data_IF_266390270984
#
_entry.id   IF_266390270984
#
_cell.length_a   1.000
_cell.length_b   1.000
_cell.length_c   1.000
_cell.angle_alpha   90.00
_cell.angle_beta   90.00
_cell.angle_gamma   90.00
#
_symmetry.space_group_name_H-M   'P 1'
#
loop_
_entity.id
_entity.type
_entity.pdbx_description
1 polymer ?
#
# COMPACT_ATOMS: atom_id res chain seq x y z
N UNK A 1 11.55 -8.63 -29.15
CA UNK A 1 12.57 -7.96 -29.36
C UNK A 1 13.01 -7.06 -28.74
N UNK A 2 13.70 -6.75 -27.92
CA UNK A 2 14.23 -5.46 -27.21
C UNK A 2 15.06 -4.49 -28.47
N UNK A 3 14.99 -3.16 -28.00
CA UNK A 3 15.45 -2.79 -29.16
C UNK A 3 16.44 -1.72 -28.63
N UNK A 4 17.91 -2.19 -29.52
CA UNK A 4 19.04 -1.31 -29.65
C UNK A 4 19.25 -0.38 -28.81
N UNK A 5 18.69 0.56 -28.52
CA UNK A 5 18.47 1.95 -28.06
C UNK A 5 18.20 2.11 -26.64
N UNK A 6 17.35 0.64 -26.55
CA UNK A 6 16.73 0.02 -24.99
C UNK A 6 17.83 0.05 -24.53
N UNK A 7 18.98 -1.45 -24.88
CA UNK A 7 20.16 -1.49 -24.66
C UNK A 7 21.37 -0.74 -23.88
N UNK A 8 20.99 0.04 -25.25
CA UNK A 8 22.75 1.59 -24.84
C UNK A 8 21.95 1.99 -23.43
N UNK A 9 20.63 2.18 -23.66
CA UNK A 9 20.13 3.14 -22.86
C UNK A 9 20.52 2.60 -21.15
N UNK A 10 20.32 1.50 -21.42
CA UNK A 10 20.25 0.98 -20.12
C UNK A 10 21.65 0.45 -19.56
N UNK A 11 22.83 -0.22 -20.72
CA UNK A 11 24.26 0.06 -20.30
C UNK A 11 24.63 1.53 -19.77
N UNK A 12 24.18 2.28 -20.27
CA UNK A 12 25.41 3.36 -19.44
C UNK A 12 24.61 3.61 -18.11
N UNK A 13 23.98 3.20 -17.34
CA UNK A 13 23.47 3.31 -15.89
C UNK A 13 24.52 2.12 -15.49
N UNK A 14 24.60 0.83 -16.11
CA UNK A 14 25.34 -0.36 -15.64
C UNK A 14 26.82 0.41 -15.04
N UNK A 15 27.20 0.90 -16.31
CA UNK A 15 28.88 1.81 -16.47
C UNK A 15 28.60 2.86 -15.46
N UNK A 16 27.65 3.36 -14.89
CA UNK A 16 27.74 4.96 -13.91
C UNK A 16 26.52 5.01 -13.36
N UNK A 17 26.25 4.45 -12.19
CA UNK A 17 25.32 4.38 -11.62
C UNK A 17 24.82 5.96 -11.03
N UNK A 18 25.94 6.85 -11.01
CA UNK A 18 25.68 8.31 -10.73
C UNK A 18 24.78 9.33 -11.09
N UNK A 19 24.71 8.61 -13.14
CA UNK A 19 23.91 9.55 -13.60
C UNK A 19 22.58 9.27 -13.64
N UNK A 20 22.04 8.70 -12.82
CA UNK A 20 20.55 8.51 -12.09
C UNK A 20 20.82 9.88 -11.35
N UNK A 21 21.31 10.01 -10.26
CA UNK A 21 21.53 11.14 -9.59
C UNK A 21 21.04 12.49 -10.21
N UNK A 22 22.32 12.58 -11.72
CA UNK A 22 22.48 13.45 -12.22
C UNK A 22 21.57 13.94 -13.15
N UNK A 23 20.22 12.99 -13.80
CA UNK A 23 19.62 13.05 -14.38
C UNK A 23 18.17 13.83 -13.23
N UNK A 24 18.13 13.09 -12.68
CA UNK A 24 16.98 13.45 -11.13
C UNK A 24 17.33 14.71 -10.92
N UNK A 25 18.60 15.16 -10.64
CA UNK A 25 18.65 17.14 -10.07
C UNK A 25 18.95 17.88 -11.44
N UNK A 26 18.61 17.25 -12.93
CA UNK A 26 18.31 18.14 -13.99
C UNK A 26 17.06 18.17 -14.14
N UNK A 27 16.02 16.90 -13.87
CA UNK A 27 14.59 16.98 -13.70
C UNK A 27 13.98 17.59 -12.73
N UNK A 28 12.89 18.29 -12.98
CA UNK A 28 12.03 18.85 -12.13
C UNK A 28 11.53 17.63 -11.03
N UNK A 29 11.20 17.97 -9.56
CA UNK A 29 10.31 17.26 -8.75
C UNK A 29 11.12 16.21 -8.10
N UNK A 30 12.45 15.66 -8.16
CA UNK A 30 13.17 14.93 -6.98
C UNK A 30 13.92 15.86 -6.38
N UNK A 31 14.32 15.94 -4.89
CA UNK A 31 15.06 16.44 -4.74
C UNK A 31 16.31 15.24 -4.06
N UNK A 32 17.36 15.47 -4.76
CA UNK A 32 18.59 13.97 -4.55
C UNK A 32 19.37 14.47 -3.14
N UNK A 33 19.08 13.58 -2.32
CA UNK A 33 19.86 13.51 -0.95
C UNK A 33 21.05 13.85 -1.14
N UNK A 34 22.17 14.04 -0.28
CA UNK A 34 23.68 13.92 -0.45
C UNK A 34 23.99 12.49 -0.29
N UNK A 35 24.82 11.93 -1.03
CA UNK A 35 25.17 10.58 -0.85
C UNK A 35 26.42 10.23 -0.96
N UNK A 36 27.56 9.21 -0.61
CA UNK A 36 28.47 8.91 -0.59
C UNK A 36 28.83 8.14 -1.80
N UNK A 37 28.14 7.43 -2.77
CA UNK A 37 28.20 5.98 -3.42
C UNK A 37 26.83 5.71 -4.07
N UNK A 38 26.96 5.60 -5.10
CA UNK A 38 25.84 5.30 -6.27
C UNK A 38 26.30 3.42 -6.78
N UNK A 39 25.59 2.61 -6.57
CA UNK A 39 25.45 1.62 -6.74
C UNK A 39 24.43 0.51 -7.53
N UNK A 40 24.74 -0.14 -8.70
CA UNK A 40 23.41 -1.45 -8.77
C UNK A 40 23.32 -1.88 -7.97
N UNK A 41 21.95 -2.38 -7.75
CA UNK A 41 21.12 -3.72 -7.03
C UNK A 41 20.57 -4.48 -8.03
N UNK A 42 20.42 -5.54 -7.30
CA UNK A 42 19.56 -6.78 -8.22
C UNK A 42 18.44 -6.21 -8.89
N UNK A 43 18.27 -5.90 -10.56
CA UNK A 43 17.23 -5.37 -11.12
C UNK A 43 15.74 -6.55 -11.19
N UNK A 44 16.31 -7.73 -10.78
CA UNK A 44 14.97 -8.45 -10.19
C UNK A 44 14.10 -7.95 -8.83
N UNK A 45 13.25 -7.20 -9.15
CA UNK A 45 12.70 -6.60 -7.64
C UNK A 45 11.64 -7.73 -6.97
N UNK A 46 12.85 -8.93 -7.39
CA UNK A 46 12.02 -10.35 -6.52
C UNK A 46 12.45 -10.25 -5.55
N UNK A 47 11.07 -10.36 -4.25
CA UNK A 47 11.73 -10.72 -3.01
C UNK A 47 11.98 -12.48 -2.99
N UNK A 48 13.11 -12.50 -3.04
CA UNK A 48 13.74 -14.24 -2.98
C UNK A 48 13.60 -15.00 -1.53
N UNK A 49 12.86 -14.24 -0.66
CA UNK A 49 12.39 -14.57 0.55
C UNK A 49 11.04 -14.17 0.21
N UNK A 50 10.09 -15.18 0.22
CA UNK A 50 8.50 -15.40 0.29
C UNK A 50 8.26 -13.91 1.73
N UNK A 51 8.39 -13.02 1.62
CA UNK A 51 8.08 -11.67 2.43
C UNK A 51 6.35 -12.17 2.14
N UNK A 52 5.94 -13.15 3.25
CA UNK A 52 4.26 -13.26 2.97
C UNK A 52 3.88 -11.63 3.43
N UNK A 53 3.78 -10.65 3.01
CA UNK A 53 2.82 -9.47 3.27
C UNK A 53 1.40 -10.01 3.42
N UNK A 54 0.96 -10.47 5.00
CA UNK A 54 -0.17 -10.60 5.50
C UNK A 54 -0.83 -9.27 5.50
N UNK A 55 -1.89 -8.71 4.67
CA UNK A 55 -2.74 -8.33 5.67
C UNK A 55 -4.10 -9.21 5.99
N UNK A 56 -4.30 -8.33 7.20
CA UNK A 56 -5.42 -9.18 7.91
C UNK A 56 -6.74 -9.37 7.04
N UNK A 57 -7.24 -9.13 5.83
CA UNK A 57 -8.10 -9.27 5.12
C UNK A 57 -7.76 -8.90 3.63
N UNK A 58 -7.78 -9.36 2.60
CA UNK A 58 -8.18 -8.60 1.62
C UNK A 58 -9.67 -9.23 0.74
N UNK A 59 -10.21 -7.88 0.18
CA UNK A 59 -11.92 -8.33 -0.09
C UNK A 59 -11.89 -7.70 -1.69
N UNK A 60 -12.37 -8.34 -2.22
CA UNK A 60 -12.32 -8.26 -3.96
C UNK A 60 -13.97 -7.95 -4.11
N UNK A 61 -14.44 -6.73 -4.64
CA UNK A 61 -15.54 -6.24 -5.62
C UNK A 61 -15.57 -6.44 -6.72
N UNK A 62 -16.32 -7.43 -7.35
CA UNK A 62 -16.05 -7.64 -8.65
C UNK A 62 -17.44 -7.32 -9.49
N UNK A 63 -16.93 -6.98 -10.23
CA UNK A 63 -18.54 -6.70 -12.20
C UNK A 63 -18.76 -7.79 -12.88
N UNK A 64 -19.71 -7.72 -13.39
CA UNK A 64 -19.88 -8.85 -14.68
C UNK A 64 -18.68 -8.88 -15.21
N UNK A 65 -17.62 -8.34 -15.30
CA UNK A 65 -16.58 -8.13 -16.41
C UNK A 65 -14.90 -8.52 -15.66
N UNK A 66 -15.24 -9.21 -14.57
CA UNK A 66 -14.26 -9.59 -13.23
C UNK A 66 -13.92 -8.62 -12.04
N UNK A 67 -13.11 -8.50 -11.40
CA UNK A 67 -12.68 -7.28 -10.29
C UNK A 67 -12.73 -6.46 -10.60
N UNK A 68 -13.56 -5.48 -9.86
CA UNK A 68 -13.92 -3.87 -10.13
C UNK A 68 -12.97 -3.56 -8.84
N UNK A 69 -12.65 -3.81 -7.67
CA UNK A 69 -12.14 -3.11 -7.14
C UNK A 69 -11.05 -4.11 -5.78
N UNK A 70 -10.30 -3.95 -5.66
CA UNK A 70 -9.76 -4.92 -4.33
C UNK A 70 -9.42 -3.79 -3.22
N UNK A 71 -9.61 -4.60 -2.20
CA UNK A 71 -9.79 -3.78 -0.94
C UNK A 71 -8.75 -4.60 0.24
N UNK A 72 -7.80 -4.16 0.33
CA UNK A 72 -6.84 -4.13 1.62
C UNK A 72 -7.33 -3.78 2.96
N UNK A 73 -7.88 -4.48 4.08
CA UNK A 73 -8.50 -4.47 5.56
C UNK A 73 -7.44 -4.79 6.48
N UNK A 74 -7.15 -3.80 7.23
CA UNK A 74 -6.27 -4.12 8.42
C UNK A 74 -7.22 -3.22 9.78
N UNK A 75 -7.14 -4.22 10.86
CA UNK A 75 -7.08 -3.88 12.17
C UNK A 75 -5.67 -3.52 12.78
N UNK A 76 -6.00 -2.29 13.07
CA UNK A 76 -4.71 -1.47 13.94
C UNK A 76 -5.55 -1.43 15.57
N UNK A 77 -4.94 -1.93 16.38
CA UNK A 77 -5.09 -1.73 17.54
C UNK A 77 -3.79 -0.65 18.51
N UNK A 78 -2.82 -0.58 17.88
CA UNK A 78 -1.69 -0.15 18.19
C UNK A 78 -0.71 0.20 17.47
N UNK A 79 0.10 2.10 17.47
CA UNK A 79 1.23 2.07 16.71
C UNK A 79 1.71 1.22 16.26
N UNK A 80 2.03 0.79 14.99
CA UNK A 80 2.62 -0.22 14.49
C UNK A 80 3.84 0.59 13.03
N UNK A 81 4.98 1.09 13.62
CA UNK A 81 5.79 1.83 12.67
C UNK A 81 6.22 0.77 11.37
N UNK A 82 6.52 -0.48 11.35
CA UNK A 82 6.69 -1.26 10.47
C UNK A 82 5.27 -1.07 9.01
N UNK A 83 4.25 -0.94 9.72
CA UNK A 83 3.54 -0.74 8.66
C UNK A 83 3.77 0.44 7.51
N UNK A 84 4.05 1.47 8.05
CA UNK A 84 4.27 2.74 7.07
C UNK A 84 5.63 1.67 5.76
N UNK A 85 6.07 0.62 5.68
CA UNK A 85 6.45 -0.11 4.58
C UNK A 85 6.28 -1.26 4.06
N UNK A 86 5.58 -2.03 4.70
CA UNK A 86 4.41 -2.67 4.40
C UNK A 86 3.07 -2.65 3.64
N UNK A 87 2.49 -1.56 4.07
CA UNK A 87 0.96 -1.28 3.44
C UNK A 87 1.48 -0.65 2.31
N UNK A 88 2.53 0.08 2.04
CA UNK A 88 2.60 0.96 0.50
C UNK A 88 3.02 -0.54 -0.97
N UNK A 89 3.19 -1.60 -0.27
CA UNK A 89 3.65 -3.14 -0.93
C UNK A 89 2.31 -3.54 -1.32
N UNK A 90 1.39 -3.51 -0.63
CA UNK A 90 -0.01 -4.32 -0.50
C UNK A 90 -0.36 -4.21 -2.07
N UNK A 91 -0.73 -2.72 -1.81
CA UNK A 91 -1.20 -2.22 -2.69
C UNK A 91 -0.97 -2.44 -4.57
N UNK A 92 0.03 -2.13 -5.00
CA UNK A 92 0.44 -1.95 -6.26
C UNK A 92 1.15 -3.42 -6.50
N UNK A 93 1.43 -4.50 -5.90
CA UNK A 93 1.10 -5.75 -5.74
C UNK A 93 -0.17 -6.54 -5.79
N UNK A 94 -1.28 -6.11 -5.43
CA UNK A 94 -2.17 -6.89 -5.56
C UNK A 94 -3.14 -6.38 -6.37
N UNK A 95 -2.78 -4.68 -7.02
CA UNK A 95 -2.81 -4.10 -8.05
C UNK A 95 -2.84 -4.98 -9.30
N UNK A 96 -1.29 -4.96 -9.42
CA UNK A 96 -0.65 -5.95 -10.71
C UNK A 96 -1.18 -7.11 -10.70
N UNK A 97 -1.28 -8.04 -9.43
CA UNK A 97 -1.86 -9.40 -9.63
C UNK A 97 -3.66 -9.39 -10.03
N UNK A 98 -4.59 -8.61 -9.83
CA UNK A 98 -5.92 -8.50 -10.26
C UNK A 98 -6.59 -7.38 -11.21
N UNK A 99 -5.23 -6.54 -11.57
CA UNK A 99 -5.63 -6.16 -12.19
C UNK A 99 -6.97 -4.76 -12.62
N UNK A 100 -7.10 -4.50 -11.25
CA UNK A 100 -8.24 -3.74 -10.95
C UNK A 100 -7.73 -2.62 -9.84
N UNK A 101 -8.15 -1.08 -9.94
CA UNK A 101 -7.76 -0.20 -8.42
C UNK A 101 -8.06 -1.14 -7.14
N UNK A 102 -7.16 -0.48 -6.37
CA UNK A 102 -7.12 -1.15 -5.25
C UNK A 102 -6.80 -0.34 -3.83
N UNK A 103 -7.33 -0.32 -2.97
CA UNK A 103 -7.26 0.61 -2.26
C UNK A 103 -7.06 0.15 -0.20
N UNK A 104 -6.30 0.40 0.72
CA UNK A 104 -6.43 0.45 2.06
C UNK A 104 -7.17 1.08 2.92
N UNK A 105 -7.81 -0.11 3.84
CA UNK A 105 -9.21 0.34 4.34
C UNK A 105 -8.45 0.03 5.92
N UNK A 106 -8.12 0.87 7.15
CA UNK A 106 -8.24 0.46 8.32
C UNK A 106 -8.93 0.93 9.38
N UNK A 107 -8.99 -0.04 9.95
CA UNK A 107 -9.74 0.43 11.07
C UNK A 107 -9.08 0.70 12.43
N UNK A 108 -9.75 1.37 13.04
CA UNK A 108 -8.70 1.57 14.49
C UNK A 108 -9.90 1.11 15.83
N UNK A 109 -9.23 0.48 16.95
CA UNK A 109 -10.01 0.91 17.99
C UNK A 109 -10.18 2.04 18.61
N UNK A 110 -9.24 3.00 18.97
CA UNK A 110 -9.43 4.48 18.82
C UNK A 110 -8.66 5.73 18.09
N UNK A 111 -9.21 7.04 18.55
CA UNK A 111 -8.79 7.77 17.74
C UNK A 111 -7.16 8.45 17.41
N UNK A 112 -6.44 8.09 18.03
CA UNK A 112 -5.10 8.37 18.23
C UNK A 112 -4.57 7.88 17.46
N UNK A 113 -5.07 6.43 17.18
CA UNK A 113 -4.31 5.22 16.59
C UNK A 113 -4.72 5.58 15.35
N UNK A 114 -6.40 5.78 15.16
CA UNK A 114 -6.83 6.30 14.05
C UNK A 114 -5.86 7.50 13.19
N UNK A 115 -5.50 8.37 13.93
CA UNK A 115 -4.91 9.79 13.27
C UNK A 115 -3.31 9.29 12.74
N UNK A 116 -3.20 8.69 13.80
CA UNK A 116 -1.68 7.89 13.32
C UNK A 116 -1.87 7.02 11.91
N UNK A 117 -2.53 6.42 11.64
CA UNK A 117 -2.94 5.34 10.19
C UNK A 117 -3.22 6.38 9.53
N UNK A 118 -3.50 7.75 9.87
CA UNK A 118 -4.41 8.71 8.44
C UNK A 118 -3.39 8.95 7.98
N UNK A 119 -2.05 9.48 8.58
CA UNK A 119 -1.08 9.98 8.21
C UNK A 119 -0.47 9.82 6.96
N UNK A 120 -0.47 10.11 6.34
CA UNK A 120 0.00 9.95 4.53
C UNK A 120 1.98 9.34 4.83
N UNK A 121 1.74 8.56 4.08
CA UNK A 121 3.13 7.71 3.78
C UNK A 121 3.96 8.39 2.11
N UNK A 122 4.41 8.80 2.47
CA UNK A 122 5.50 9.64 1.50
C UNK A 122 6.61 8.54 1.15
N UNK A 123 6.26 7.77 -0.25
CA UNK A 123 7.34 6.26 -0.68
C UNK A 123 8.38 6.88 -1.36
N UNK A 124 8.64 7.92 -1.68
CA UNK A 124 9.82 8.92 -2.09
C UNK A 124 9.52 9.62 -3.86
N UNK A 125 8.61 8.87 -4.82
CA UNK A 125 8.00 9.61 -5.94
C UNK A 125 7.49 10.79 -5.87
N UNK A 126 7.47 11.60 -6.66
CA UNK A 126 6.34 13.27 -6.73
C UNK A 126 5.09 12.98 -7.07
N UNK A 127 4.24 13.22 -6.29
CA UNK A 127 2.97 13.33 -6.14
C UNK A 127 2.53 12.14 -5.52
N UNK A 128 3.48 10.75 -4.95
CA UNK A 128 3.14 9.67 -4.82
C UNK A 128 3.00 9.55 -3.23
N UNK A 129 2.35 9.71 -2.67
CA UNK A 129 1.84 9.23 -1.25
C UNK A 129 0.61 7.62 -0.64
N UNK A 130 0.78 7.38 0.07
CA UNK A 130 -0.38 6.53 0.17
C UNK A 130 -1.08 7.17 1.08
N UNK A 131 -2.53 7.73 1.32
CA UNK A 131 -3.29 8.08 2.52
C UNK A 131 -3.91 6.98 2.76
N UNK A 132 -3.99 6.26 3.53
CA UNK A 132 -4.81 5.13 4.47
C UNK A 132 -6.32 5.82 4.58
N UNK A 133 -7.21 5.10 3.95
CA UNK A 133 -8.75 5.28 4.72
C UNK A 133 -8.66 4.66 5.71
N UNK A 134 -9.48 5.59 6.85
CA UNK A 134 -8.99 5.05 8.15
C UNK A 134 -10.68 5.38 8.63
N UNK A 135 -11.11 4.61 9.39
CA UNK A 135 -12.16 4.39 10.36
C UNK A 135 -11.80 3.76 11.74
N UNK A 136 -12.10 5.06 12.19
CA UNK A 136 -12.02 5.00 13.81
C UNK A 136 -13.39 4.87 14.80
N UNK A 137 -13.17 4.38 15.66
CA UNK A 137 -14.28 3.98 17.29
C UNK A 137 -15.96 4.75 16.43
N UNK A 138 -16.05 5.91 16.23
CA UNK A 138 -16.93 6.38 15.72
C UNK A 138 -17.62 6.24 14.79
N UNK A 139 -16.90 5.48 13.68
CA UNK A 139 -16.73 5.90 12.08
C UNK A 139 -17.56 3.92 11.71
N UNK A 140 -17.14 3.41 12.85
CA UNK A 140 -18.18 1.97 12.65
C UNK A 140 -19.34 2.18 12.52
N UNK A 141 -20.33 1.96 11.60
CA UNK A 141 -21.81 2.14 11.56
C UNK A 141 -21.70 0.76 12.97
N UNK A 142 -22.66 1.66 13.88
CA UNK A 142 -23.14 0.34 14.79
C UNK A 142 -23.98 -0.38 14.23
N UNK A 143 -24.03 -1.84 13.94
CA UNK A 143 -24.91 -2.81 13.61
C UNK A 143 -25.89 -2.87 14.62
N UNK A 144 -27.05 -2.25 14.12
CA UNK A 144 -28.69 -2.37 15.06
C UNK A 144 -28.97 -3.60 14.66
N UNK A 145 -28.48 -4.95 15.79
CA UNK A 145 -29.25 -5.92 15.87
C UNK A 145 -30.53 -6.53 15.24
N UNK A 146 -31.51 -5.07 15.25
CA UNK A 146 -32.60 -5.07 14.30
C UNK A 146 -32.27 -5.41 12.28
N UNK A 147 -31.37 -4.94 12.23
CA UNK A 147 -31.68 -5.54 10.64
C UNK A 147 -30.72 -7.12 10.05
N UNK A 148 -31.40 -7.73 11.07
CA UNK A 148 -30.50 -8.96 11.12
C UNK A 148 -31.76 -9.88 9.64
N UNK A 149 -32.43 -9.16 8.53
CA UNK A 149 -32.79 -9.53 7.53
C UNK A 149 -32.58 -9.77 6.36
N UNK A 150 -31.61 -10.18 5.64
CA UNK A 150 -31.49 -10.58 4.25
C UNK A 150 -29.92 -11.46 4.46
N UNK A 151 -29.92 -12.60 4.98
CA UNK A 151 -29.05 -13.58 4.23
C UNK A 151 -27.90 -13.60 4.21
N UNK A 152 -26.96 -14.49 5.83
CA UNK A 152 -25.98 -15.19 5.93
C UNK A 152 -24.88 -14.40 6.64
N UNK A 153 -24.37 -14.99 7.62
CA UNK A 153 -23.53 -15.19 8.89
C UNK A 153 -22.51 -14.60 8.05
N UNK A 154 -21.35 -13.86 8.87
CA UNK A 154 -20.83 -13.69 10.16
C UNK A 154 -20.83 -12.49 10.59
N UNK A 155 -21.34 -12.24 12.14
CA UNK A 155 -21.64 -10.76 12.53
C UNK A 155 -21.51 -11.19 14.21
N UNK A 156 -20.95 -11.90 14.37
CA UNK A 156 -20.86 -12.06 16.23
C UNK A 156 -19.16 -11.12 16.73
N UNK A 157 -18.51 -10.73 15.86
CA UNK A 157 -17.73 -10.94 16.82
C UNK A 157 -17.06 -9.14 17.06
N UNK A 158 -17.93 -8.51 16.14
CA UNK A 158 -17.92 -6.87 16.40
C UNK A 158 -18.45 -5.96 17.10
N UNK A 159 -19.12 -6.27 18.29
CA UNK A 159 -19.94 -6.41 19.39
C UNK A 159 -19.28 -5.83 20.99
N UNK A 160 -18.31 -6.39 20.99
CA UNK A 160 -17.54 -6.38 21.95
C UNK A 160 -16.32 -5.22 22.45
N UNK A 161 -16.33 -4.43 21.38
CA UNK A 161 -15.17 -3.12 21.11
C UNK A 161 -15.83 -1.66 21.95
N UNK A 162 -17.19 -2.02 21.77
CA UNK A 162 -18.02 -0.47 22.13
C UNK A 162 -18.01 -0.21 23.30
N UNK A 163 -17.49 -1.17 24.83
CA UNK A 163 -17.82 -1.24 26.27
C UNK A 163 -16.49 -1.35 26.91
N UNK A 164 -15.93 -0.36 26.74
CA UNK A 164 -14.66 -0.47 27.82
C UNK A 164 -14.41 0.66 27.43
#
# INVERSE_FOLDING_TARGET
>A
MVSQLHEVLVELFHRRPELAAELLSAADGVAVPPFEEARLQACELTDLTPTEYRADTVVVLSARTGPALAVVVEVQLTRDPGKRWSWPVYLPTLRARLRCPTVLLVLCADDKVADWCGTPIEVGHPGYALRPLVIGPHGIPLVDDRCLLVSKCECSSLGSLALR
#
